data_IF_793427366900
#
_entry.id   IF_793427366900
#
_cell.length_a   1.000
_cell.length_b   1.000
_cell.length_c   1.000
_cell.angle_alpha   90.00
_cell.angle_beta   90.00
_cell.angle_gamma   90.00
#
_symmetry.space_group_name_H-M   'P 1'
#
loop_
_entity.id
_entity.type
_entity.pdbx_description
1 polymer ?
#
# COMPACT_ATOMS: atom_id res chain seq x y z
N UNK A 1 -1.61 11.01 -34.38
CA UNK A 1 -2.95 9.85 -32.68
C UNK A 1 -3.69 9.25 -33.03
N UNK A 2 -4.06 8.39 -34.30
CA UNK A 2 -4.71 7.04 -34.55
C UNK A 2 -3.89 6.23 -33.91
N UNK A 3 -2.89 5.99 -34.31
CA UNK A 3 -1.75 4.71 -34.65
C UNK A 3 -1.23 4.33 -32.99
N UNK A 4 -0.66 5.52 -32.08
CA UNK A 4 -0.65 5.09 -30.87
C UNK A 4 -1.46 4.74 -29.84
N UNK A 5 -2.87 5.47 -30.56
CA UNK A 5 -4.14 4.62 -29.24
C UNK A 5 -4.30 3.54 -29.95
N UNK A 6 -4.34 2.87 -31.15
CA UNK A 6 -4.58 1.47 -30.94
C UNK A 6 -3.62 0.61 -31.13
N UNK A 7 -1.98 0.59 -31.38
CA UNK A 7 -1.15 0.36 -30.69
C UNK A 7 -1.10 0.25 -28.90
N UNK A 8 -1.80 0.94 -27.92
CA UNK A 8 -1.89 1.07 -26.66
C UNK A 8 -3.35 -0.21 -26.44
N UNK A 9 -4.69 0.16 -27.45
CA UNK A 9 -5.54 -0.85 -27.18
C UNK A 9 -5.30 -2.64 -27.10
N UNK A 10 -4.07 -2.49 -28.33
CA UNK A 10 -3.72 -4.15 -28.73
C UNK A 10 -3.12 -4.68 -27.50
N UNK A 11 -1.85 -3.76 -26.93
CA UNK A 11 -1.01 -4.39 -26.16
C UNK A 11 -2.19 -4.49 -25.14
N UNK A 12 -2.98 -3.63 -24.35
CA UNK A 12 -4.08 -3.90 -23.34
C UNK A 12 -4.49 -5.26 -23.72
N UNK A 13 -5.24 -5.24 -24.82
CA UNK A 13 -6.11 -6.24 -25.14
C UNK A 13 -5.46 -7.74 -25.23
N UNK A 14 -4.16 -7.49 -25.59
CA UNK A 14 -3.22 -9.10 -26.07
C UNK A 14 -2.90 -9.71 -24.00
N UNK A 15 -2.52 -8.08 -23.24
CA UNK A 15 -2.41 -8.42 -21.73
C UNK A 15 -3.45 -9.51 -21.23
N UNK A 16 -4.99 -8.48 -21.45
CA UNK A 16 -6.67 -9.42 -20.88
C UNK A 16 -6.42 -10.32 -21.69
N UNK A 17 -6.15 -10.80 -22.87
CA UNK A 17 -6.37 -12.22 -23.52
C UNK A 17 -5.43 -13.52 -22.83
N UNK A 18 -4.10 -13.13 -22.20
CA UNK A 18 -3.42 -14.05 -21.19
C UNK A 18 -3.80 -14.25 -20.20
N UNK A 19 -5.40 -14.02 -19.32
CA UNK A 19 -5.81 -13.96 -18.13
C UNK A 19 -5.87 -14.97 -18.00
N UNK A 20 -6.08 -16.31 -18.99
CA UNK A 20 -6.18 -17.60 -18.78
C UNK A 20 -4.47 -18.34 -17.91
N UNK A 21 -3.82 -17.70 -18.78
CA UNK A 21 -2.25 -18.54 -18.40
C UNK A 21 -1.48 -17.08 -17.40
N UNK A 22 -1.39 -17.37 -16.54
CA UNK A 22 -0.87 -16.50 -15.38
C UNK A 22 0.43 -16.10 -15.85
N UNK A 23 1.15 -17.04 -15.91
CA UNK A 23 2.89 -17.04 -16.12
C UNK A 23 3.08 -16.61 -17.50
N UNK A 24 2.50 -16.70 -18.95
CA UNK A 24 2.06 -15.75 -19.55
C UNK A 24 2.25 -14.60 -19.41
N UNK A 25 1.33 -14.32 -19.02
CA UNK A 25 0.31 -13.07 -18.71
C UNK A 25 1.79 -12.34 -17.84
N UNK A 26 2.29 -12.74 -16.80
CA UNK A 26 3.17 -12.05 -16.37
C UNK A 26 4.50 -11.91 -17.28
N UNK A 27 4.78 -13.12 -18.33
CA UNK A 27 6.08 -12.45 -18.85
C UNK A 27 5.73 -11.43 -19.94
N UNK A 28 4.15 -11.53 -20.43
CA UNK A 28 4.25 -10.15 -21.45
C UNK A 28 4.22 -8.99 -20.46
N UNK A 29 3.92 -9.00 -19.20
CA UNK A 29 3.53 -7.82 -18.90
C UNK A 29 5.27 -7.09 -18.17
N UNK A 30 6.35 -8.41 -17.83
CA UNK A 30 7.53 -7.55 -18.18
C UNK A 30 7.90 -7.19 -19.39
N UNK A 31 7.66 -7.73 -20.35
CA UNK A 31 7.89 -7.20 -21.80
C UNK A 31 7.92 -5.62 -22.21
N UNK A 32 6.67 -5.52 -21.57
CA UNK A 32 5.80 -4.25 -21.26
C UNK A 32 6.83 -3.20 -20.61
N UNK A 33 7.01 -3.31 -19.57
CA UNK A 33 8.21 -2.69 -18.20
C UNK A 33 9.28 -2.44 -19.13
N UNK A 34 9.84 -3.66 -19.81
CA UNK A 34 11.02 -3.61 -20.33
C UNK A 34 10.87 -2.23 -21.62
N UNK A 35 9.98 -2.18 -22.20
CA UNK A 35 9.74 -0.63 -23.48
C UNK A 35 9.83 0.30 -22.54
N UNK A 36 9.42 0.22 -21.00
CA UNK A 36 9.12 1.51 -20.14
C UNK A 36 10.34 2.19 -20.31
N UNK A 37 11.10 1.23 -19.58
CA UNK A 37 12.99 1.87 -19.80
C UNK A 37 13.55 2.09 -20.77
N UNK A 38 13.47 1.83 -21.48
CA UNK A 38 13.93 1.91 -23.09
C UNK A 38 13.56 3.15 -23.82
N UNK A 39 12.15 3.93 -23.39
CA UNK A 39 11.29 5.10 -23.86
C UNK A 39 11.80 6.27 -23.64
N UNK A 40 12.05 6.97 -24.13
CA UNK A 40 12.49 8.55 -24.33
C UNK A 40 11.44 9.42 -23.41
N UNK A 41 11.54 10.38 -22.87
CA UNK A 41 11.36 11.02 -21.81
C UNK A 41 9.62 11.20 -22.08
N UNK A 42 9.17 11.71 -22.93
CA UNK A 42 7.93 11.84 -23.50
C UNK A 42 6.77 10.88 -23.83
N UNK A 43 7.56 9.64 -24.17
CA UNK A 43 6.46 8.55 -24.92
C UNK A 43 5.84 7.92 -23.38
N UNK A 44 6.38 8.30 -22.45
CA UNK A 44 5.70 7.44 -20.92
C UNK A 44 4.30 8.15 -20.64
N UNK A 45 4.44 9.08 -20.37
CA UNK A 45 3.40 10.05 -20.16
C UNK A 45 1.61 9.13 -21.19
N UNK A 46 1.79 8.64 -21.98
CA UNK A 46 0.67 8.45 -23.10
C UNK A 46 0.65 6.71 -22.71
N UNK A 47 1.39 6.33 -21.89
CA UNK A 47 1.32 4.76 -21.74
C UNK A 47 0.77 4.34 -20.08
N UNK A 48 0.20 5.24 -19.70
CA UNK A 48 0.46 5.40 -18.35
C UNK A 48 -0.83 3.89 -17.57
N UNK A 49 -1.94 3.85 -18.21
CA UNK A 49 -2.57 2.89 -18.92
C UNK A 49 -2.55 1.48 -18.81
N UNK A 50 -1.37 1.56 -19.61
CA UNK A 50 -0.88 0.43 -19.91
C UNK A 50 0.06 -0.46 -19.36
N UNK A 51 1.32 0.92 -18.32
CA UNK A 51 1.94 0.62 -17.43
C UNK A 51 1.16 -0.15 -16.46
N UNK A 52 -0.08 0.37 -15.97
CA UNK A 52 -0.60 0.41 -14.71
C UNK A 52 -1.61 -1.14 -14.96
N UNK A 53 -1.70 -1.57 -15.96
CA UNK A 53 -2.46 -2.91 -16.00
C UNK A 53 -1.18 -4.16 -15.97
N UNK A 54 -0.19 -3.95 -16.57
CA UNK A 54 1.30 -4.93 -16.37
C UNK A 54 1.28 -4.83 -15.03
N UNK A 55 2.06 -3.70 -14.37
CA UNK A 55 2.01 -3.72 -13.18
C UNK A 55 0.98 -4.83 -12.21
N UNK A 56 -0.38 -4.18 -12.49
CA UNK A 56 -1.17 -5.27 -11.53
C UNK A 56 -1.00 -6.79 -11.94
N UNK A 57 -1.10 -6.97 -13.18
CA UNK A 57 -0.61 -8.50 -13.25
C UNK A 57 0.29 -9.20 -12.52
N UNK A 58 1.72 -8.34 -12.21
CA UNK A 58 2.88 -8.79 -11.47
C UNK A 58 2.97 -8.81 -10.06
N UNK A 59 2.00 -7.49 -9.64
CA UNK A 59 1.39 -7.84 -8.38
C UNK A 59 -0.06 -8.78 -7.88
N UNK A 60 -0.36 -9.35 -8.76
CA UNK A 60 -1.36 -10.31 -8.58
C UNK A 60 -0.31 -11.81 -9.12
N UNK A 61 0.73 -11.83 -9.93
CA UNK A 61 1.20 -12.45 -10.21
C UNK A 61 2.71 -12.39 -10.42
N UNK A 62 3.05 -12.50 -9.37
CA UNK A 62 4.70 -12.13 -9.16
C UNK A 62 5.39 -13.09 -10.10
N UNK A 63 6.47 -12.67 -10.55
CA UNK A 63 7.61 -12.91 -11.27
C UNK A 63 8.97 -12.98 -10.95
N UNK A 64 9.87 -13.91 -10.66
CA UNK A 64 11.48 -13.19 -10.41
C UNK A 64 12.30 -12.89 -10.99
N UNK A 65 11.98 -13.11 -12.63
CA UNK A 65 12.30 -12.71 -14.11
C UNK A 65 12.13 -11.13 -14.11
N UNK A 66 10.65 -10.78 -13.46
CA UNK A 66 10.57 -8.93 -12.91
C UNK A 66 11.31 -8.20 -12.38
N UNK A 67 12.14 -8.88 -11.42
CA UNK A 67 12.71 -8.37 -10.23
C UNK A 67 13.71 -7.02 -10.91
N UNK A 68 14.89 -7.07 -11.84
CA UNK A 68 15.71 -5.94 -12.31
C UNK A 68 14.89 -4.93 -13.30
N UNK A 69 13.66 -5.71 -13.51
CA UNK A 69 12.80 -4.59 -14.61
C UNK A 69 12.02 -3.31 -13.51
N UNK A 70 11.40 -3.78 -12.47
CA UNK A 70 10.66 -3.27 -11.57
C UNK A 70 11.25 -2.37 -10.87
N UNK A 71 12.59 -2.94 -10.42
CA UNK A 71 13.18 -2.18 -9.68
C UNK A 71 14.41 -0.79 -10.56
N UNK A 72 14.25 -0.59 -11.87
CA UNK A 72 14.70 0.25 -12.66
C UNK A 72 13.49 0.82 -13.13
N UNK A 73 12.72 0.68 -12.93
CA UNK A 73 11.12 1.56 -13.15
C UNK A 73 10.82 2.13 -12.16
N UNK A 74 10.93 1.37 -10.84
CA UNK A 74 11.23 2.43 -9.70
C UNK A 74 12.06 3.32 -9.24
N UNK A 75 12.79 3.12 -9.93
CA UNK A 75 14.41 4.20 -9.11
C UNK A 75 13.90 5.50 -10.60
N UNK A 76 13.10 4.72 -11.63
CA UNK A 76 13.28 6.20 -13.28
C UNK A 76 11.68 6.78 -12.35
N UNK A 77 10.78 5.96 -11.85
CA UNK A 77 9.43 7.02 -11.71
C UNK A 77 10.03 8.03 -10.18
N UNK A 78 10.47 7.21 -9.07
CA UNK A 78 11.15 8.20 -8.19
C UNK A 78 11.59 9.66 -8.73
N UNK A 79 12.75 9.33 -9.42
CA UNK A 79 12.91 10.51 -9.94
C UNK A 79 12.74 11.64 -10.29
N UNK A 80 11.67 11.15 -11.07
CA UNK A 80 10.41 12.43 -12.03
C UNK A 80 9.18 12.36 -11.48
N UNK A 81 8.96 11.75 -10.15
CA UNK A 81 8.04 11.88 -9.49
C UNK A 81 6.80 11.96 -10.02
N UNK A 82 5.98 13.31 -9.59
CA UNK A 82 4.64 13.51 -10.38
C UNK A 82 4.35 13.48 -11.81
N UNK A 83 5.62 13.65 -12.81
CA UNK A 83 4.96 13.66 -13.84
C UNK A 83 5.50 12.45 -14.37
N UNK A 84 5.57 11.02 -13.92
CA UNK A 84 5.15 9.67 -14.14
C UNK A 84 4.17 9.28 -13.41
N UNK A 85 4.13 9.71 -11.79
CA UNK A 85 3.40 8.49 -10.76
C UNK A 85 2.58 9.44 -10.29
N UNK A 86 2.03 10.47 -10.35
CA UNK A 86 1.75 11.33 -9.71
C UNK A 86 1.02 10.42 -8.56
N UNK A 87 1.14 10.88 -7.38
CA UNK A 87 0.04 10.17 -5.84
C UNK A 87 0.69 8.62 -6.24
N UNK A 88 2.10 8.76 -6.40
CA UNK A 88 2.49 7.31 -6.51
C UNK A 88 1.93 5.94 -6.38
N UNK A 89 1.20 5.89 -7.08
CA UNK A 89 0.80 4.66 -7.18
C UNK A 89 1.43 3.60 -8.02
N UNK A 90 1.45 3.88 -9.24
CA UNK A 90 2.64 2.32 -9.66
C UNK A 90 3.92 2.32 -8.92
N UNK A 91 4.51 3.14 -8.04
CA UNK A 91 5.62 2.97 -7.12
C UNK A 91 4.91 1.92 -6.07
N UNK A 92 3.85 2.35 -5.76
CA UNK A 92 3.06 0.99 -4.50
C UNK A 92 2.65 -0.63 -5.50
N UNK A 93 2.19 -0.29 -6.66
CA UNK A 93 2.07 -1.56 -7.23
C UNK A 93 3.63 -2.54 -7.47
N UNK A 94 4.14 -1.60 -8.08
CA UNK A 94 5.74 -2.18 -8.03
C UNK A 94 6.46 -2.70 -6.92
N UNK A 95 6.22 -2.19 -5.64
CA UNK A 95 6.43 -2.57 -4.36
C UNK A 95 5.82 -3.77 -4.12
N UNK A 96 4.83 -4.06 -4.17
CA UNK A 96 3.35 -5.57 -4.22
C UNK A 96 4.19 -6.18 -5.09
N UNK A 97 4.47 -5.72 -6.34
CA UNK A 97 5.25 -6.83 -7.06
C UNK A 97 6.88 -7.31 -6.99
N UNK A 98 6.96 -6.62 -6.25
CA UNK A 98 8.44 -6.72 -5.38
C UNK A 98 8.53 -7.75 -4.10
N UNK A 99 7.41 -8.06 -3.33
CA UNK A 99 7.57 -8.67 -2.48
C UNK A 99 7.82 -10.03 -2.15
N UNK A 100 7.45 -10.52 -3.08
CA UNK A 100 8.27 -11.94 -2.88
C UNK A 100 9.15 -12.30 -3.18
N UNK A 101 10.33 -11.21 -3.66
CA UNK A 101 11.69 -11.35 -4.29
C UNK A 101 12.50 -9.99 -3.70
N UNK A 102 12.06 -9.28 -2.29
CA UNK A 102 12.91 -8.75 -2.10
C UNK A 102 13.81 -9.18 -1.11
N UNK A 103 15.02 -8.63 -0.49
CA UNK A 103 16.02 -8.62 -0.40
C UNK A 103 16.68 -7.78 0.44
N UNK A 104 17.27 -8.16 1.87
CA UNK A 104 17.15 -7.13 2.73
C UNK A 104 18.38 -5.56 1.74
N UNK A 105 19.28 -5.97 1.40
CA UNK A 105 19.70 -4.36 0.99
C UNK A 105 18.11 -4.19 0.16
N UNK A 106 16.94 -4.18 -0.05
CA UNK A 106 16.14 -3.13 -0.52
C UNK A 106 15.35 -2.42 1.09
N UNK A 107 15.61 -2.52 1.78
CA UNK A 107 15.37 -2.12 2.67
C UNK A 107 15.22 -0.63 3.02
N UNK A 108 16.32 0.08 2.46
CA UNK A 108 16.67 1.33 2.30
C UNK A 108 15.26 1.89 1.45
N UNK A 109 15.48 1.49 0.60
CA UNK A 109 14.09 2.08 -0.34
C UNK A 109 12.58 1.39 0.33
N UNK A 110 12.05 0.41 0.97
CA UNK A 110 11.21 0.55 1.36
C UNK A 110 10.94 1.89 2.33
N UNK A 111 11.80 2.19 2.96
CA UNK A 111 11.85 3.21 3.99
C UNK A 111 11.95 4.56 3.34
N UNK A 112 12.30 4.85 2.39
CA UNK A 112 12.26 5.70 1.75
C UNK A 112 10.90 5.84 0.95
N UNK A 113 10.29 4.95 0.57
CA UNK A 113 8.96 4.70 0.31
C UNK A 113 7.87 4.75 1.08
N UNK A 114 8.41 4.25 2.35
CA UNK A 114 7.18 4.98 3.66
C UNK A 114 7.32 6.53 4.07
N UNK A 115 8.07 7.28 3.59
CA UNK A 115 8.66 8.52 3.60
C UNK A 115 8.01 9.49 2.72
N UNK A 116 7.75 8.55 1.49
CA UNK A 116 7.25 9.67 0.33
C UNK A 116 5.71 10.03 0.55
N UNK A 117 5.57 11.41 0.53
CA UNK A 117 4.23 12.28 0.42
C UNK A 117 4.43 13.04 -0.63
N UNK A 118 3.22 12.90 -1.57
CA UNK A 118 2.57 13.71 -2.71
C UNK A 118 1.58 14.49 -2.94
N UNK A 119 1.68 15.44 -2.87
CA UNK A 119 0.38 16.80 -3.21
C UNK A 119 0.58 17.03 -4.52
N UNK A 120 -0.29 16.39 -5.73
CA UNK A 120 -0.53 16.87 -6.79
C UNK A 120 -1.33 17.76 -7.43
N UNK A 121 -1.50 18.64 -8.07
CA UNK A 121 -2.41 19.38 -8.23
C UNK A 121 -3.65 18.45 -9.19
N UNK A 122 -4.18 19.24 -9.29
CA UNK A 122 -5.12 20.78 -9.05
C UNK A 122 -5.70 20.37 -7.36
N UNK A 123 -5.82 19.52 -6.69
CA UNK A 123 -6.25 19.60 -5.61
C UNK A 123 -5.25 19.78 -4.25
N UNK A 124 -3.76 19.46 -4.42
CA UNK A 124 -2.69 19.33 -3.59
C UNK A 124 -3.58 18.41 -2.44
N UNK A 125 -4.34 17.36 -2.39
CA UNK A 125 -4.48 16.59 -1.33
C UNK A 125 -3.21 15.44 -1.63
N UNK A 126 -2.52 14.79 -0.24
CA UNK A 126 -2.05 13.82 -0.43
C UNK A 126 -2.95 12.83 -0.99
N UNK A 127 -1.63 11.86 -1.90
CA UNK A 127 -2.15 10.89 -2.24
C UNK A 127 -1.18 9.88 -2.80
N UNK A 128 0.27 9.32 -1.91
CA UNK A 128 1.04 9.14 -2.29
C UNK A 128 0.98 7.70 -0.69
N UNK A 129 -0.40 7.68 0.16
CA UNK A 129 -0.42 6.86 0.96
C UNK A 129 -0.39 5.48 0.51
N UNK A 130 -0.75 5.50 -0.71
CA UNK A 130 -0.87 3.68 -0.94
C UNK A 130 0.73 3.30 -0.77
N UNK A 131 1.53 4.05 -1.34
CA UNK A 131 2.65 3.92 -1.47
C UNK A 131 3.41 3.72 -0.09
N UNK A 132 3.11 4.31 0.82
CA UNK A 132 3.56 4.49 2.24
C UNK A 132 2.79 3.35 2.60
N UNK A 133 1.82 3.06 2.77
CA UNK A 133 0.73 1.45 3.22
C UNK A 133 1.78 0.14 2.49
N UNK A 134 1.52 -0.02 1.31
CA UNK A 134 2.90 -0.69 0.75
C UNK A 134 3.67 -1.26 1.31
N UNK A 135 5.07 0.18 1.27
CA UNK A 135 6.39 0.09 2.04
C UNK A 135 5.94 -0.39 3.43
N UNK A 136 5.21 -0.24 4.54
CA UNK A 136 5.36 -0.28 5.94
C UNK A 136 5.21 -2.06 5.78
N UNK A 137 4.24 -2.78 5.28
CA UNK A 137 4.28 -3.85 5.20
C UNK A 137 6.01 -4.44 4.52
N UNK A 138 6.10 -3.66 3.36
CA UNK A 138 7.56 -4.55 2.80
C UNK A 138 8.37 -4.12 3.65
N UNK A 139 8.41 -3.70 4.73
CA UNK A 139 9.62 -3.19 5.81
C UNK A 139 9.28 -4.41 7.13
N UNK A 140 7.92 -4.64 7.26
CA UNK A 140 7.80 -5.82 7.79
C UNK A 140 8.46 -7.28 8.18
N UNK A 141 8.92 -7.33 6.42
CA UNK A 141 8.82 -9.02 5.57
C UNK A 141 10.62 -9.01 5.70
N UNK A 142 11.08 -7.64 5.91
CA UNK A 142 12.46 -7.47 5.89
C UNK A 142 13.26 -7.14 7.88
N UNK A 143 12.54 -6.70 8.14
CA UNK A 143 13.31 -5.54 9.35
C UNK A 143 11.88 -5.69 10.45
N UNK A 144 11.60 -6.28 11.35
CA UNK A 144 10.22 -6.33 12.48
C UNK A 144 10.92 -5.02 13.28
N UNK A 145 12.46 -4.56 13.65
CA UNK A 145 12.61 -3.52 14.35
C UNK A 145 12.07 -1.89 13.73
N UNK A 146 12.85 -1.97 12.50
CA UNK A 146 12.53 -0.83 11.47
C UNK A 146 10.17 -1.19 11.47
N UNK A 147 9.67 -1.91 11.10
CA UNK A 147 8.20 -1.97 10.68
C UNK A 147 7.44 -1.48 12.31
N UNK A 148 8.08 -1.70 13.59
CA UNK A 148 7.29 -1.26 14.87
C UNK A 148 7.28 0.28 14.30
N UNK A 149 8.62 0.74 14.38
CA UNK A 149 9.13 2.40 14.50
C UNK A 149 7.92 3.06 12.98
N UNK A 150 8.02 2.52 11.79
CA UNK A 150 7.89 3.16 11.02
C UNK A 150 6.07 2.78 10.96
N UNK A 151 5.41 1.98 11.31
CA UNK A 151 4.18 1.47 11.62
C UNK A 151 3.61 2.47 12.63
N UNK A 152 4.61 2.69 13.95
CA UNK A 152 3.94 3.40 14.62
C UNK A 152 3.91 4.87 14.45
N UNK A 153 4.63 5.44 13.65
CA UNK A 153 4.58 6.50 13.08
C UNK A 153 3.45 6.70 12.08
N UNK A 154 3.36 5.97 11.50
CA UNK A 154 2.38 5.96 10.16
C UNK A 154 0.74 5.80 10.98
N UNK A 155 0.74 5.05 12.05
CA UNK A 155 -0.87 5.44 12.27
C UNK A 155 -1.08 6.52 12.96
N UNK A 156 -0.09 7.32 13.40
CA UNK A 156 -0.12 8.72 13.79
C UNK A 156 -0.18 10.16 12.89
N UNK A 157 -0.37 9.29 11.62
CA UNK A 157 -0.13 10.32 10.49
C UNK A 157 -1.44 11.19 10.49
N UNK A 158 -1.27 12.28 9.68
CA UNK A 158 -2.14 13.39 10.01
C UNK A 158 -2.96 12.93 8.58
N UNK A 159 -1.80 12.50 7.18
CA UNK A 159 -2.31 12.54 5.96
C UNK A 159 -2.90 10.83 6.05
N UNK A 160 -3.61 10.32 6.68
CA UNK A 160 -4.93 9.10 6.74
C UNK A 160 -5.40 9.75 5.74
N UNK A 161 -5.93 9.01 4.65
CA UNK A 161 -6.98 8.83 3.65
C UNK A 161 -8.32 8.65 4.24
N UNK A 162 -9.29 9.43 4.22
CA UNK A 162 -10.39 8.93 5.19
C UNK A 162 -11.48 7.74 4.53
N UNK A 163 -11.31 7.55 3.15
CA UNK A 163 -11.83 6.91 2.13
C UNK A 163 -11.50 5.58 2.58
N UNK A 164 -9.93 5.11 2.58
CA UNK A 164 -9.21 4.17 2.11
C UNK A 164 -9.07 3.62 3.83
N UNK A 165 -8.66 4.51 4.47
CA UNK A 165 -7.99 4.40 6.39
C UNK A 165 -6.13 4.42 5.81
N UNK A 166 -5.61 4.35 4.65
CA UNK A 166 -4.41 4.37 4.08
C UNK A 166 -3.73 5.12 4.26
N UNK A 167 -2.44 5.62 5.27
CA UNK A 167 -1.40 4.28 5.58
C UNK A 167 -1.86 3.51 6.81
N UNK A 168 -2.13 4.19 7.93
CA UNK A 168 -2.90 3.84 9.13
C UNK A 168 -3.44 2.56 9.39
N UNK A 169 -4.54 2.34 8.35
CA UNK A 169 -4.90 0.84 8.39
C UNK A 169 -3.86 -0.58 7.75
N UNK A 170 -3.11 -0.06 7.33
CA UNK A 170 -1.33 -1.20 6.65
C UNK A 170 -0.89 -1.21 7.99
N UNK A 171 -0.83 -0.09 8.92
CA UNK A 171 0.22 0.34 10.15
C UNK A 171 -0.30 -0.36 11.34
N UNK A 172 -1.44 -0.72 11.44
CA UNK A 172 -2.37 -1.28 12.18
C UNK A 172 -2.18 -2.78 12.27
N UNK A 173 -2.69 -3.41 10.69
CA UNK A 173 -2.22 -4.45 10.73
C UNK A 173 -0.45 -4.53 10.88
N UNK A 174 0.42 -4.48 10.61
CA UNK A 174 2.01 -4.78 10.77
C UNK A 174 1.89 -4.67 12.43
N UNK A 175 1.69 -3.86 13.16
CA UNK A 175 1.15 -3.63 14.89
C UNK A 175 0.73 -4.90 15.19
N UNK A 176 -0.32 -5.35 14.92
CA UNK A 176 -1.27 -6.60 15.42
C UNK A 176 -0.73 -7.70 15.02
N UNK A 177 -0.04 -7.67 13.78
CA UNK A 177 0.69 -8.99 13.14
C UNK A 177 1.95 -9.23 14.50
N UNK A 178 2.70 -8.60 14.59
CA UNK A 178 3.81 -8.31 15.58
C UNK A 178 3.58 -8.09 17.19
N UNK A 179 2.39 -8.01 17.56
CA UNK A 179 2.01 -8.29 18.91
C UNK A 179 1.94 -7.12 19.34
N UNK A 180 2.24 -5.87 18.76
CA UNK A 180 2.42 -4.40 19.32
C UNK A 180 1.00 -4.02 20.47
N UNK A 181 0.37 -4.04 21.37
CA UNK A 181 -0.55 -3.57 21.89
C UNK A 181 -0.90 -2.31 22.57
N UNK A 182 0.17 -1.75 22.89
CA UNK A 182 0.53 -0.58 23.16
C UNK A 182 -0.06 0.90 22.39
N UNK A 183 0.77 0.50 21.13
CA UNK A 183 0.62 1.87 20.19
C UNK A 183 -1.17 1.44 19.66
N UNK A 184 -1.97 0.25 19.20
CA UNK A 184 -3.07 0.28 19.36
C UNK A 184 -3.87 0.46 20.31
N UNK A 185 -3.71 0.39 21.77
CA UNK A 185 -4.37 1.00 22.66
C UNK A 185 -4.59 1.82 23.13
N UNK A 186 -3.19 2.83 22.87
CA UNK A 186 -3.07 4.26 22.61
C UNK A 186 -3.82 4.62 22.05
N UNK A 187 -3.65 4.53 20.19
CA UNK A 187 -4.63 4.96 19.23
C UNK A 187 -6.26 5.02 19.76
N UNK A 188 -6.68 3.36 20.37
CA UNK A 188 -8.65 4.07 20.41
C UNK A 188 -8.41 4.41 21.75
N UNK A 189 -7.58 5.07 22.45
CA UNK A 189 -7.86 5.80 23.32
C UNK A 189 -8.21 7.54 23.40
N UNK A 190 -7.06 7.63 21.85
CA UNK A 190 -7.24 9.22 21.70
C UNK A 190 -8.75 9.32 21.40
N UNK A 191 -9.43 10.75 21.42
CA UNK A 191 -10.53 11.55 21.06
C UNK A 191 -11.13 11.48 19.84
N UNK A 192 -9.22 11.52 18.60
CA UNK A 192 -9.41 12.04 17.56
C UNK A 192 -9.90 10.71 16.44
N UNK A 193 -9.27 9.73 17.18
CA UNK A 193 -9.55 8.35 16.43
C UNK A 193 -11.03 7.57 15.99
N UNK A 194 -11.75 8.53 16.50
CA UNK A 194 -13.19 8.24 16.97
C UNK A 194 -13.87 8.72 15.50
N UNK A 195 -13.03 9.47 14.89
CA UNK A 195 -13.33 10.00 12.87
C UNK A 195 -13.02 9.05 12.29
N UNK A 196 -12.64 7.85 12.65
CA UNK A 196 -12.16 6.94 11.56
C UNK A 196 -12.34 5.69 11.87
N UNK A 197 -13.63 4.91 11.73
CA UNK A 197 -14.35 3.41 12.72
C UNK A 197 -13.35 2.55 12.05
N UNK A 198 -13.04 2.40 10.95
CA UNK A 198 -12.25 1.15 10.75
C UNK A 198 -11.36 1.16 11.10
N UNK A 199 -10.60 2.33 11.19
CA UNK A 199 -8.97 2.33 12.09
C UNK A 199 -9.57 1.97 13.74
N UNK A 200 -10.38 1.93 14.50
CA UNK A 200 -10.45 2.06 15.66
C UNK A 200 -11.19 0.77 15.75
N UNK A 201 -12.26 0.04 14.72
CA UNK A 201 -12.53 -1.60 14.59
C UNK A 201 -11.60 -2.27 14.13
N UNK A 202 -10.65 -1.91 13.78
CA UNK A 202 -9.37 -3.00 13.37
C UNK A 202 -7.97 -2.89 14.65
N UNK A 203 -7.74 -1.71 14.88
CA UNK A 203 -7.64 -1.86 16.89
C UNK A 203 -8.11 -2.62 17.58
N UNK A 204 -9.40 -2.66 17.75
CA UNK A 204 -9.99 -3.18 18.72
C UNK A 204 -9.71 -4.83 18.66
N UNK A 205 -10.51 -5.21 17.35
CA UNK A 205 -9.73 -6.46 16.60
C UNK A 205 -8.64 -7.12 17.20
N UNK A 206 -7.22 -6.00 17.04
CA UNK A 206 -5.79 -6.53 17.34
C UNK A 206 -5.47 -6.68 18.78
N UNK A 207 -6.41 -5.98 19.62
CA UNK A 207 -6.20 -5.94 21.06
C UNK A 207 -6.15 -7.50 21.82
N UNK A 208 -6.25 -8.43 21.02
CA UNK A 208 -6.05 -9.79 21.89
C UNK A 208 -5.85 -10.38 22.87
N UNK A 209 -4.33 -9.36 23.25
CA UNK A 209 -3.83 -9.67 24.51
C UNK A 209 -3.83 -8.67 25.57
N UNK A 210 -4.99 -7.99 25.46
CA UNK A 210 -5.37 -6.60 26.55
C UNK A 210 -5.23 -7.34 27.79
N UNK A 211 -5.12 -6.73 29.04
CA UNK A 211 -5.12 -6.83 30.29
C UNK A 211 -6.60 -6.67 30.20
N UNK A 212 -7.28 -7.24 30.81
CA UNK A 212 -8.68 -7.71 31.22
C UNK A 212 -9.29 -6.58 32.51
N UNK A 213 -8.09 -6.04 32.91
CA UNK A 213 -8.58 -4.85 33.45
C UNK A 213 -8.97 -3.49 33.10
N UNK A 214 -8.41 -3.64 31.26
CA UNK A 214 -8.45 -2.36 30.71
C UNK A 214 -9.70 -2.48 30.02
N UNK A 215 -10.45 -3.69 29.72
CA UNK A 215 -11.92 -3.98 28.86
C UNK A 215 -13.05 -3.15 29.44
N UNK A 216 -13.23 -2.85 30.61
CA UNK A 216 -14.36 -2.09 31.40
C UNK A 216 -14.07 -0.45 30.86
N UNK A 217 -13.11 0.34 30.19
CA UNK A 217 -12.83 1.39 29.63
C UNK A 217 -12.94 1.50 28.30
N UNK A 218 -12.92 0.18 27.77
CA UNK A 218 -13.19 0.15 25.81
C UNK A 218 -14.78 0.24 25.75
N UNK A 219 -15.38 -0.71 26.95
CA UNK A 219 -16.96 -1.03 26.93
C UNK A 219 -17.26 0.08 26.75
N UNK A 220 -17.07 1.01 28.06
CA UNK A 220 -17.96 2.33 28.56
C UNK A 220 -17.67 3.25 27.30
N UNK A 221 -16.38 3.12 26.74
CA UNK A 221 -16.22 3.89 25.15
C UNK A 221 -17.02 3.76 24.09
N UNK A 222 -17.02 2.37 23.89
CA UNK A 222 -17.64 1.88 22.39
C UNK A 222 -18.49 0.76 22.35
N UNK A 223 -19.63 0.87 23.44
CA UNK A 223 -20.41 0.32 23.61
C UNK A 223 -21.58 0.84 22.61
N UNK A 224 -21.86 1.92 23.10
CA UNK A 224 -22.68 2.84 22.11
C UNK A 224 -22.88 3.33 20.96
N UNK A 225 -21.40 2.87 20.19
CA UNK A 225 -21.30 3.33 19.03
C UNK A 225 -22.18 3.48 18.13
N UNK A 226 -22.31 4.69 17.59
CA UNK A 226 -22.95 4.47 16.33
C UNK A 226 -22.50 3.69 14.97
N UNK A 227 -21.38 3.68 15.34
CA UNK A 227 -20.65 2.59 14.08
C UNK A 227 -20.89 1.11 14.13
N UNK A 228 -21.63 0.40 13.35
CA UNK A 228 -21.60 -1.27 13.53
C UNK A 228 -20.18 -1.42 13.31
N UNK A 229 -19.25 -0.96 12.09
CA UNK A 229 -17.79 -1.62 12.33
C UNK A 229 -17.10 -1.75 13.59
N UNK A 230 -17.57 -0.59 14.38
CA UNK A 230 -16.67 -0.44 15.49
C UNK A 230 -17.22 -1.66 16.74
N UNK A 231 -18.58 -1.73 16.81
CA UNK A 231 -18.92 -2.79 17.55
C UNK A 231 -19.01 -4.04 16.61
N UNK A 232 -18.47 -4.31 15.93
CA UNK A 232 -18.07 -5.42 15.53
C UNK A 232 -16.12 -6.22 15.86
N UNK A 233 -15.56 -5.28 15.90
CA UNK A 233 -14.38 -5.07 16.72
C UNK A 233 -14.29 -4.63 17.67
N UNK A 234 -15.10 -4.37 18.42
CA UNK A 234 -15.54 -4.41 20.34
C UNK A 234 -15.55 -5.98 20.65
N UNK A 235 -16.84 -6.81 20.07
CA UNK A 235 -17.11 -8.26 19.48
C UNK A 235 -16.13 -8.51 19.52
N UNK A 236 -15.22 -8.88 18.62
CA UNK A 236 -14.08 -9.64 18.23
C UNK A 236 -13.45 -9.64 19.12
N UNK A 237 -12.80 -8.62 19.93
CA UNK A 237 -11.85 -8.43 21.30
C UNK A 237 -12.42 -9.00 22.08
N UNK A 238 -13.76 -9.43 22.44
CA UNK A 238 -14.57 -9.61 23.71
C UNK A 238 -14.18 -11.27 23.49
N UNK A 239 -14.14 -11.55 23.05
CA UNK A 239 -14.36 -13.18 22.31
C UNK A 239 -13.23 -14.14 22.62
N UNK A 240 -11.96 -13.32 22.06
CA UNK A 240 -10.92 -13.54 21.86
C UNK A 240 -10.18 -14.37 23.52
#
# INVERSE_FOLDING_TARGET
>A
MSDAKEERKAKLRRLRGLAISPAKQAEYAVELLQEVNDAKRGKLIGERETIQAALRVLANHPSEAARDVLMAVYARFAENGPLYDAGAYARALILSALRPTLLQTDLPLMIAAAETYEFPPPQFKEEAAPLRATAVIAISELDDHAARFHATRLLADEYTDPMSGEPALSAIRVLGSQGEQLPLYYYVMQPASQTLPELVAESLRLLTDLPAELLPGLQARYAESAHDVVLAGLFDLLLD
#
